data_IF_382337236340
#
_entry.id   IF_382337236340
#
_cell.length_a   1.000
_cell.length_b   1.000
_cell.length_c   1.000
_cell.angle_alpha   90.00
_cell.angle_beta   90.00
_cell.angle_gamma   90.00
#
_symmetry.space_group_name_H-M   'P 1'
#
loop_
_entity.id
_entity.type
_entity.pdbx_description
1 polymer ?
#
# COMPACT_ATOMS: atom_id res chain seq x y z
N UNK A 1 -7.54 1.54 6.42
CA UNK A 1 -6.12 2.08 5.84
C UNK A 1 -5.44 2.77 6.71
N UNK A 2 -4.30 2.93 6.80
CA UNK A 2 -3.71 4.48 7.74
C UNK A 2 -2.79 4.81 6.91
N UNK A 3 -2.70 6.16 6.97
CA UNK A 3 -1.61 6.81 6.59
C UNK A 3 -0.98 7.83 7.04
N UNK A 4 0.63 8.27 7.76
CA UNK A 4 1.52 8.86 8.48
C UNK A 4 1.89 9.92 7.97
N UNK A 5 2.58 10.89 8.05
CA UNK A 5 3.73 11.62 7.63
C UNK A 5 4.39 12.25 8.87
N UNK A 6 5.82 12.53 8.98
CA UNK A 6 5.97 13.67 10.25
C UNK A 6 6.90 14.35 9.37
N UNK A 7 6.42 15.89 9.57
CA UNK A 7 6.91 16.66 9.04
C UNK A 7 8.52 17.33 9.80
N UNK A 8 8.72 16.56 10.87
CA UNK A 8 9.85 16.71 11.81
C UNK A 8 11.44 15.86 11.66
N UNK A 9 11.05 14.42 10.45
CA UNK A 9 11.17 13.52 10.09
C UNK A 9 11.40 12.67 11.04
N UNK A 10 10.72 12.31 12.45
CA UNK A 10 10.46 11.20 13.29
C UNK A 10 9.85 10.11 12.92
N UNK A 11 10.48 8.90 13.46
CA UNK A 11 10.00 7.58 12.76
C UNK A 11 8.05 7.38 12.62
N UNK A 12 7.68 7.08 12.15
CA UNK A 12 5.85 7.12 11.98
C UNK A 12 5.46 5.48 11.93
N UNK A 13 6.60 4.72 12.16
CA UNK A 13 6.21 3.20 12.42
C UNK A 13 5.14 2.62 13.61
N UNK A 14 5.91 3.14 14.71
CA UNK A 14 5.04 3.05 15.61
C UNK A 14 3.68 3.75 16.30
N UNK A 15 3.52 4.81 15.57
CA UNK A 15 2.48 5.38 15.40
C UNK A 15 1.40 4.87 14.13
N UNK A 16 1.92 4.59 13.07
CA UNK A 16 1.39 3.57 12.25
C UNK A 16 0.55 2.11 13.17
N UNK A 17 1.59 1.30 13.64
CA UNK A 17 1.20 0.48 14.64
C UNK A 17 -0.16 0.61 15.54
N UNK A 18 -0.01 1.39 16.28
CA UNK A 18 -1.07 2.07 17.37
C UNK A 18 -2.80 2.73 16.40
N UNK A 19 -2.10 3.30 15.15
CA UNK A 19 -3.08 3.21 14.46
C UNK A 19 -3.90 2.00 13.86
N UNK A 20 -3.06 1.05 13.62
CA UNK A 20 -3.71 -0.04 12.80
C UNK A 20 -4.25 -0.99 14.22
N UNK A 21 -3.47 -1.02 15.24
CA UNK A 21 -4.22 -1.47 16.80
C UNK A 21 -5.51 -1.29 16.73
N UNK A 22 -6.50 0.20 16.64
CA UNK A 22 -7.54 0.43 16.59
C UNK A 22 -8.21 0.29 16.23
N UNK A 23 -7.96 0.44 14.46
CA UNK A 23 -8.57 -0.28 13.51
C UNK A 23 -8.41 -1.42 13.39
N UNK A 24 -8.23 -2.63 14.61
CA UNK A 24 -8.03 -4.01 14.20
C UNK A 24 -9.29 -4.80 14.10
N UNK A 25 -10.46 -3.96 14.63
CA UNK A 25 -11.84 -4.46 14.56
C UNK A 25 -12.10 -4.98 13.18
N UNK A 26 -11.54 -3.87 11.83
CA UNK A 26 -12.20 -3.68 10.73
C UNK A 26 -11.53 -4.45 9.77
N UNK A 27 -10.02 -5.26 10.55
CA UNK A 27 -9.70 -6.14 9.77
C UNK A 27 -8.61 -7.25 10.62
N UNK A 28 -8.93 -8.82 10.34
CA UNK A 28 -8.47 -9.36 11.86
C UNK A 28 -7.64 -10.56 10.82
N UNK A 29 -7.18 -10.40 9.59
CA UNK A 29 -6.69 -11.83 8.48
C UNK A 29 -5.41 -11.29 8.47
N UNK A 30 -4.97 -10.44 8.09
CA UNK A 30 -3.51 -9.91 7.47
C UNK A 30 -3.51 -8.50 8.20
N UNK A 31 -2.11 -8.00 8.11
CA UNK A 31 -1.97 -6.69 8.69
C UNK A 31 -0.45 -6.44 7.76
N UNK A 32 0.02 -4.94 7.71
CA UNK A 32 1.23 -4.69 7.39
C UNK A 32 1.74 -3.29 7.41
N UNK A 33 2.70 -2.80 7.50
CA UNK A 33 3.24 -1.66 7.31
C UNK A 33 4.02 -1.38 6.85
N UNK A 34 4.71 0.09 5.97
CA UNK A 34 5.92 0.13 5.20
C UNK A 34 6.15 1.53 5.45
N UNK A 35 7.19 2.01 5.87
CA UNK A 35 7.63 3.17 6.01
C UNK A 35 8.86 3.43 4.98
N UNK A 36 9.60 4.80 4.55
CA UNK A 36 10.27 4.98 3.81
C UNK A 36 10.77 6.44 4.19
N UNK A 37 11.97 7.04 4.01
CA UNK A 37 12.73 7.98 4.15
C UNK A 37 12.40 8.90 2.99
N UNK A 38 11.42 10.27 3.26
CA UNK A 38 11.24 11.32 2.17
C UNK A 38 12.57 11.59 1.94
N UNK A 39 13.84 11.86 2.38
CA UNK A 39 15.23 12.53 2.19
C UNK A 39 16.26 11.16 2.14
N UNK A 40 15.91 10.06 2.33
CA UNK A 40 16.37 8.71 1.92
C UNK A 40 16.78 8.66 0.18
N UNK A 41 17.16 7.34 0.41
CA UNK A 41 17.76 6.81 -1.12
C UNK A 41 16.43 6.55 -1.76
N UNK A 42 15.93 6.93 -3.10
CA UNK A 42 14.87 5.91 -4.01
C UNK A 42 15.00 4.68 -3.94
N UNK A 43 13.97 3.94 -3.60
CA UNK A 43 13.82 2.64 -3.46
C UNK A 43 14.33 2.07 -2.64
N UNK A 44 13.79 2.73 -1.25
CA UNK A 44 14.14 2.35 0.00
C UNK A 44 13.35 2.40 0.81
N UNK A 45 12.54 1.36 1.18
CA UNK A 45 11.31 1.23 2.05
C UNK A 45 11.76 -0.14 2.88
N UNK A 46 11.25 0.18 4.55
CA UNK A 46 11.23 -1.13 5.51
C UNK A 46 9.87 -1.41 5.39
N UNK A 47 9.58 -2.56 5.24
CA UNK A 47 7.82 -3.16 4.69
C UNK A 47 8.24 -4.53 6.33
N UNK A 48 7.18 -4.68 7.05
CA UNK A 48 6.40 -5.83 7.57
C UNK A 48 5.23 -6.16 7.81
N UNK A 49 4.71 -7.51 7.15
CA UNK A 49 3.94 -7.52 6.94
C UNK A 49 3.27 -9.03 6.88
N UNK A 50 2.08 -9.70 7.60
CA UNK A 50 2.20 -11.15 8.00
C UNK A 50 0.80 -11.35 8.07
N UNK A 51 0.14 -12.61 8.17
CA UNK A 51 -1.15 -13.07 8.02
C UNK A 51 -1.21 -12.88 10.12
N UNK A 52 -2.65 -12.56 10.50
CA UNK A 52 -2.83 -12.53 11.74
C UNK A 52 -3.18 -11.07 12.05
N UNK A 53 -2.67 -11.03 13.50
CA UNK A 53 -3.27 -9.56 13.96
C UNK A 53 -2.45 -8.90 14.50
N UNK A 54 -2.49 -7.34 14.65
CA UNK A 54 -1.27 -6.50 14.60
C UNK A 54 -0.64 -6.49 15.82
N UNK A 55 -0.78 -7.17 16.98
CA UNK A 55 0.28 -7.41 18.04
C UNK A 55 0.54 -9.48 17.90
N UNK A 56 0.01 -9.93 17.06
CA UNK A 56 1.18 -11.16 16.26
C UNK A 56 1.88 -11.11 15.73
N UNK A 57 2.03 -10.31 14.27
CA UNK A 57 2.70 -9.94 13.00
C UNK A 57 3.86 -8.59 13.57
N UNK A 58 3.68 -7.43 14.18
CA UNK A 58 4.85 -6.81 14.77
C UNK A 58 4.74 -6.89 16.80
N UNK A 59 6.08 -6.92 16.80
CA UNK A 59 6.93 -6.72 18.00
C UNK A 59 7.94 -5.01 18.00
N UNK A 60 8.23 -5.06 19.35
CA UNK A 60 9.41 -4.07 19.38
C UNK A 60 10.70 -4.01 18.26
N UNK A 61 11.18 -5.47 18.32
CA UNK A 61 12.61 -5.75 17.81
C UNK A 61 11.87 -5.56 16.21
N UNK A 62 11.13 -5.78 15.46
CA UNK A 62 10.81 -5.23 14.20
C UNK A 62 10.31 -3.97 13.98
N UNK A 63 9.39 -3.51 15.08
CA UNK A 63 9.38 -1.94 14.61
C UNK A 63 10.58 -0.87 15.18
N UNK A 64 11.46 -1.38 15.88
CA UNK A 64 12.62 -0.40 15.59
C UNK A 64 13.51 -0.95 14.39
N UNK A 65 13.33 -1.60 13.44
CA UNK A 65 14.30 -1.69 12.22
C UNK A 65 13.34 -0.63 11.55
N UNK A 66 12.25 -0.40 11.71
CA UNK A 66 10.94 0.31 10.29
C UNK A 66 11.97 1.70 10.45
N UNK A 67 12.74 2.31 10.56
CA UNK A 67 13.20 3.86 10.14
C UNK A 67 12.18 4.17 8.60
N UNK A 68 11.59 5.72 9.17
CA UNK A 68 11.09 6.77 8.25
C UNK A 68 10.27 6.90 8.29
N UNK A 69 9.74 8.65 7.57
CA UNK A 69 8.89 9.61 8.25
C UNK A 69 7.84 9.72 7.75
N UNK A 70 7.44 8.78 6.38
CA UNK A 70 6.32 8.43 5.89
C UNK A 70 5.74 7.23 5.86
N UNK A 71 4.81 6.66 5.67
CA UNK A 71 4.14 5.59 6.06
C UNK A 71 2.74 5.58 5.96
N UNK A 72 2.79 3.33 5.01
CA UNK A 72 0.89 3.35 5.18
C UNK A 72 0.96 1.85 6.07
N UNK A 73 -0.17 2.23 6.34
CA UNK A 73 -0.41 0.56 7.12
C UNK A 73 -1.69 0.51 6.73
N UNK A 74 -2.00 -0.97 7.02
CA UNK A 74 -3.06 -2.11 6.64
C UNK A 74 -3.36 -3.33 7.65
N UNK A 75 -4.98 -3.28 7.92
CA UNK A 75 -5.39 -4.29 8.92
C UNK A 75 -6.39 -4.82 7.70
N UNK A 76 -6.12 -5.60 7.11
CA UNK A 76 -7.18 -6.38 5.91
C UNK A 76 -8.26 -7.45 6.79
N UNK A 77 -9.33 -7.22 6.08
CA UNK A 77 -10.86 -8.02 5.78
C UNK A 77 -11.08 -8.82 4.72
N UNK A 78 -10.81 -9.96 4.66
CA UNK A 78 -11.33 -10.67 3.58
C UNK A 78 -12.33 -10.42 3.02
N UNK A 79 -12.67 -9.42 1.62
CA UNK A 79 -13.70 -9.08 0.87
C UNK A 79 -13.35 -9.76 -0.55
N UNK A 80 -12.49 -9.61 -0.76
CA UNK A 80 -11.52 -10.00 -2.37
C UNK A 80 -10.05 -10.63 -2.73
N UNK A 81 -9.89 -11.50 -3.37
CA UNK A 81 -8.84 -12.49 -3.06
C UNK A 81 -8.49 -13.40 -2.08
N UNK A 82 -7.70 -14.32 -2.30
CA UNK A 82 -7.62 -15.46 -1.46
C UNK A 82 -6.97 -15.13 -0.10
N UNK A 83 -7.35 -15.41 0.94
CA UNK A 83 -6.15 -15.45 2.47
C UNK A 83 -5.16 -16.11 1.88
N UNK A 84 -3.89 -15.44 1.66
CA UNK A 84 -2.91 -15.57 1.28
C UNK A 84 -2.03 -15.06 1.57
N UNK A 85 -0.22 -15.28 1.94
CA UNK A 85 0.66 -14.49 2.44
C UNK A 85 1.05 -12.74 0.98
N UNK A 86 0.72 -13.37 -0.11
CA UNK A 86 0.96 -12.36 -1.21
C UNK A 86 0.11 -11.58 -1.53
N UNK A 87 -1.37 -11.61 -0.63
CA UNK A 87 -2.49 -11.08 -0.41
C UNK A 87 -2.34 -9.61 0.40
N UNK A 88 -1.49 -9.89 1.46
CA UNK A 88 -1.32 -9.00 2.38
C UNK A 88 -0.89 -7.76 2.05
N UNK A 89 -1.25 -6.54 2.61
CA UNK A 89 -1.27 -5.21 2.01
C UNK A 89 -0.38 -4.38 3.24
N UNK A 90 0.44 -2.94 2.93
CA UNK A 90 0.65 -2.62 2.07
C UNK A 90 1.11 -3.33 0.78
N UNK A 91 1.00 -3.07 -0.61
CA UNK A 91 1.59 -3.06 -1.73
C UNK A 91 2.69 -2.33 -1.66
N UNK A 92 3.81 -2.87 -1.79
CA UNK A 92 4.98 -1.51 -2.45
C UNK A 92 6.01 -2.16 -3.29
N UNK A 93 5.66 -0.96 -4.46
CA UNK A 93 6.32 -1.36 -5.40
C UNK A 93 7.59 -0.39 -5.67
N UNK A 94 8.28 -0.77 -6.48
CA UNK A 94 9.78 -0.65 -6.59
C UNK A 94 9.72 0.30 -8.05
N UNK A 95 9.88 0.74 -8.89
CA UNK A 95 9.67 1.19 -10.02
C UNK A 95 10.76 2.57 -10.10
N UNK A 96 10.67 3.23 -11.61
CA UNK A 96 11.49 3.71 -11.84
C UNK A 96 11.69 5.40 -11.17
N UNK A 97 10.42 6.02 -10.46
CA UNK A 97 10.49 7.10 -9.99
C UNK A 97 10.79 6.78 -8.35
N UNK A 98 10.76 5.59 -8.04
CA UNK A 98 11.62 5.62 -6.60
C UNK A 98 10.66 4.26 -6.00
N UNK A 99 9.82 4.48 -4.66
CA UNK A 99 8.57 3.60 -4.32
C UNK A 99 7.42 4.27 -4.24
N UNK A 100 6.74 2.94 -4.77
CA UNK A 100 5.09 3.62 -4.30
C UNK A 100 4.39 2.55 -3.15
N UNK A 101 4.08 2.83 -2.32
CA UNK A 101 3.34 2.01 -1.38
C UNK A 101 1.97 2.83 -0.96
N UNK A 102 1.33 1.61 -1.06
CA UNK A 102 -0.48 2.16 -1.60
C UNK A 102 -0.85 0.82 -0.24
N UNK A 103 -1.93 1.28 0.30
CA UNK A 103 -2.84 0.39 0.83
C UNK A 103 -4.35 0.85 0.23
N UNK A 104 -5.39 -0.36 0.52
CA UNK A 104 -6.66 -0.27 -0.88
C UNK A 104 -7.15 -1.18 0.52
N UNK A 105 -8.59 -0.30 1.06
CA UNK A 105 -10.16 -0.87 1.65
C UNK A 105 -11.04 -0.48 0.51
N UNK A 106 -11.71 -1.59 -0.18
CA UNK A 106 -12.81 -1.28 -1.51
C UNK A 106 -12.50 -2.90 -2.03
N UNK A 107 -13.91 -2.48 -2.96
CA UNK A 107 -14.05 -3.56 -4.51
C UNK A 107 -14.41 -2.90 -5.12
N UNK A 108 -13.66 -2.90 -6.32
CA UNK A 108 -13.34 -2.73 -8.28
C UNK A 108 -14.46 -3.41 -8.37
N UNK A 109 -15.27 -3.22 -9.12
CA UNK A 109 -16.32 -3.56 -10.47
C UNK A 109 -15.77 -4.29 -11.25
N UNK A 110 -14.68 -2.92 -12.32
CA UNK A 110 -13.71 -3.17 -13.03
C UNK A 110 -12.66 -4.19 -13.09
N UNK A 111 -12.33 -4.48 -11.59
CA UNK A 111 -10.88 -4.89 -12.01
C UNK A 111 -10.22 -5.91 -12.86
N UNK A 112 -11.24 -6.72 -13.37
CA UNK A 112 -10.99 -7.96 -14.04
C UNK A 112 -10.46 -7.12 -15.33
N UNK A 113 -11.28 -6.42 -16.18
CA UNK A 113 -11.24 -5.63 -17.33
C UNK A 113 -10.10 -4.69 -17.35
N UNK A 114 -9.61 -4.40 -16.33
CA UNK A 114 -8.48 -3.22 -16.17
C UNK A 114 -7.29 -4.02 -16.36
N UNK A 115 -7.32 -5.30 -15.49
CA UNK A 115 -5.96 -6.53 -15.39
C UNK A 115 -6.16 -6.70 -16.80
N UNK A 116 -6.60 -7.40 -17.60
CA UNK A 116 -6.45 -7.78 -18.82
C UNK A 116 -5.73 -6.72 -19.63
N UNK A 117 -6.35 -5.59 -20.11
CA UNK A 117 -5.85 -4.25 -20.46
C UNK A 117 -3.98 -4.12 -20.05
N UNK A 118 -3.85 -3.87 -19.00
CA UNK A 118 -2.58 -4.30 -18.17
C UNK A 118 -1.82 -5.19 -18.41
N UNK A 119 -2.32 -6.43 -18.24
CA UNK A 119 -1.18 -7.85 -18.86
C UNK A 119 -1.09 -7.80 -20.35
N UNK A 120 -1.88 -7.37 -21.31
CA UNK A 120 -1.95 -7.07 -22.36
C UNK A 120 -0.91 -5.96 -23.16
N UNK A 121 -0.52 -5.26 -21.97
CA UNK A 121 0.62 -4.47 -22.39
C UNK A 121 1.51 -4.28 -21.47
N UNK A 122 1.68 -5.98 -20.67
CA UNK A 122 3.45 -6.33 -20.55
C UNK A 122 2.79 -5.86 -18.70
N UNK A 123 2.21 -6.02 -18.21
CA UNK A 123 2.11 -6.08 -16.69
C UNK A 123 2.03 -6.93 -16.03
N UNK A 124 2.81 -7.77 -15.35
CA UNK A 124 3.11 -8.78 -14.69
C UNK A 124 2.48 -8.74 -13.36
N UNK A 125 1.48 -9.43 -13.04
CA UNK A 125 0.68 -9.25 -11.21
C UNK A 125 1.19 -10.60 -10.40
N UNK A 126 1.66 -10.28 -9.16
CA UNK A 126 2.41 -11.04 -8.23
C UNK A 126 0.84 -11.63 -6.63
N UNK A 127 -0.04 -10.67 -7.24
CA UNK A 127 -1.25 -11.13 -6.62
C UNK A 127 -2.67 -10.79 -6.82
N UNK A 128 -3.87 -11.43 -6.23
CA UNK A 128 -4.80 -12.03 -7.05
C UNK A 128 -5.54 -10.37 -6.76
N UNK A 129 -5.42 -9.64 -5.98
CA UNK A 129 -6.33 -8.72 -5.07
C UNK A 129 -6.47 -7.47 -6.64
N UNK A 130 -7.07 -7.10 -6.26
CA UNK A 130 -7.69 -5.71 -6.79
C UNK A 130 -6.69 -4.21 -6.95
N UNK A 131 -6.35 -4.46 -5.70
CA UNK A 131 -5.93 -3.22 -5.07
C UNK A 131 -4.16 -2.97 -6.39
N UNK A 132 -3.33 -4.23 -6.50
CA UNK A 132 -2.25 -4.70 -7.71
C UNK A 132 -2.99 -3.53 -9.08
N UNK A 133 -3.94 -3.86 -9.05
CA UNK A 133 -4.59 -3.17 -10.74
C UNK A 133 -4.26 -1.58 -10.20
N UNK A 134 -4.83 -0.76 -9.28
CA UNK A 134 -4.73 0.14 -8.65
C UNK A 134 -3.23 0.93 -8.77
N UNK A 135 -2.44 0.09 -8.09
CA UNK A 135 -1.06 0.18 -8.17
C UNK A 135 -0.15 0.50 -9.14
N UNK A 136 -0.40 -0.28 -10.24
CA UNK A 136 -0.14 -0.22 -11.65
C UNK A 136 -0.71 0.95 -12.37
N UNK A 137 -1.74 1.32 -12.41
CA UNK A 137 -2.05 2.07 -12.67
C UNK A 137 -1.79 3.42 -12.63
N UNK A 138 -1.65 3.78 -10.97
CA UNK A 138 -0.92 4.96 -10.53
C UNK A 138 0.38 4.97 -10.92
N UNK A 139 1.38 3.99 -10.77
CA UNK A 139 2.35 3.90 -11.55
C UNK A 139 2.60 4.12 -12.97
N UNK A 140 1.41 3.94 -13.81
CA UNK A 140 1.40 4.40 -15.53
C UNK A 140 1.47 5.49 -15.43
N UNK A 141 0.35 5.90 -14.58
CA UNK A 141 0.49 8.18 -15.16
C UNK A 141 1.04 8.42 -14.26
N UNK A 142 1.99 8.13 -13.42
CA UNK A 142 2.94 8.79 -13.03
C UNK A 142 4.62 8.82 -13.99
N UNK A 143 3.99 7.98 -14.88
CA UNK A 143 5.71 8.22 -15.67
C UNK A 143 5.34 9.20 -16.34
N UNK A 144 3.73 9.86 -16.81
CA UNK A 144 3.87 11.09 -17.33
C UNK A 144 3.15 12.34 -16.42
N UNK A 145 3.52 12.30 -15.39
CA UNK A 145 2.85 13.34 -14.55
C UNK A 145 4.21 13.86 -13.55
N UNK A 146 4.19 14.82 -12.74
CA UNK A 146 5.25 15.54 -12.36
C UNK A 146 5.30 15.03 -10.86
N UNK A 147 3.94 14.66 -10.35
CA UNK A 147 3.06 14.48 -8.75
C UNK A 147 2.50 13.61 -8.79
N UNK A 148 2.53 13.19 -7.50
CA UNK A 148 1.82 11.40 -7.31
C UNK A 148 0.12 11.94 -7.40
N UNK A 149 0.28 13.14 -6.88
CA UNK A 149 -1.48 13.46 -6.77
C UNK A 149 -2.23 13.36 -8.23
N UNK A 150 -1.42 13.41 -9.01
CA UNK A 150 -1.78 13.95 -10.02
C UNK A 150 -2.10 12.92 -10.85
N UNK A 151 -1.11 11.59 -11.08
CA UNK A 151 -1.02 10.47 -11.30
C UNK A 151 -2.44 9.30 -10.31
N UNK A 152 -2.53 9.81 -9.09
CA UNK A 152 -3.87 9.13 -8.61
C UNK A 152 -5.06 9.68 -8.74
N UNK A 153 -4.89 10.71 -9.36
CA UNK A 153 -6.39 11.59 -9.98
C UNK A 153 -6.45 10.54 -10.70
N UNK A 154 -5.38 10.80 -12.25
CA UNK A 154 -5.76 10.49 -13.58
C UNK A 154 -6.09 9.03 -13.47
N UNK A 155 -5.56 8.00 -12.38
CA UNK A 155 -5.87 6.54 -12.36
C UNK A 155 -7.56 6.47 -11.72
N UNK A 156 -7.52 7.29 -10.80
CA UNK A 156 -9.29 7.27 -10.30
C UNK A 156 -10.22 7.27 -11.36
N UNK A 157 -10.04 8.20 -12.38
CA UNK A 157 -11.35 8.21 -13.74
C UNK A 157 -11.22 7.03 -14.51
N UNK A 158 -10.56 5.72 -13.94
CA UNK A 158 -10.98 4.50 -14.44
C UNK A 158 -11.20 3.47 -13.72
N UNK A 159 -10.97 3.91 -12.54
CA UNK A 159 -11.23 3.05 -11.69
C UNK A 159 -13.17 3.27 -10.91
N UNK A 160 -13.89 1.82 -11.15
CA UNK A 160 -15.29 1.53 -10.94
C UNK A 160 -15.31 1.31 -9.86
N UNK A 161 -16.09 1.19 -8.71
CA UNK A 161 -16.19 1.11 -7.32
C UNK A 161 -16.16 1.57 -6.22
N UNK A 162 -16.30 0.88 -5.09
CA UNK A 162 -16.17 2.09 -3.34
C UNK A 162 -14.94 1.75 -2.87
N UNK A 163 -14.37 2.60 -3.09
CA UNK A 163 -12.69 2.61 -2.35
C UNK A 163 -12.30 3.66 -1.24
N UNK A 164 -11.61 3.45 -0.75
CA UNK A 164 -10.68 4.05 -0.08
C UNK A 164 -9.12 4.12 0.14
N UNK A 165 -8.21 4.67 -0.51
CA UNK A 165 -6.89 4.68 -1.02
C UNK A 165 -6.02 5.54 -0.22
N UNK A 166 -4.68 4.37 0.06
CA UNK A 166 -3.63 5.70 0.82
C UNK A 166 -2.26 5.02 0.30
N UNK A 167 -2.31 6.29 0.23
CA UNK A 167 -0.83 6.19 -1.13
C UNK A 167 0.24 7.02 -0.98
N UNK A 168 1.69 6.99 -0.47
CA UNK A 168 2.92 7.10 -0.15
C UNK A 168 3.84 6.87 -1.45
N UNK A 169 4.36 7.78 -1.71
CA UNK A 169 5.60 8.29 -2.78
C UNK A 169 6.88 9.34 -2.02
N UNK A 170 7.92 9.04 -1.37
CA UNK A 170 8.70 9.87 -1.29
C UNK A 170 10.09 10.34 -2.16
#
# INVERSE_FOLDING_TARGET
VFGMYDLDGNDVASSIYYGLFALQHRGQESCGIAVSRTDGPPRNSNVCKGMGLVNEVFNAENLEKMAGDIGVGHVRYSTAGASVAENTQPLVLNYIKGTLSMAHNGNLVNALELRNELEMNGAIFQTSIDSEVIAYLIARERLKTGKVEEAVKNAMVKLKGAYSLVVASP
#
